data_IF_293321657194
#
_entry.id   IF_293321657194
#
_cell.length_a   1.000
_cell.length_b   1.000
_cell.length_c   1.000
_cell.angle_alpha   90.00
_cell.angle_beta   90.00
_cell.angle_gamma   90.00
#
_symmetry.space_group_name_H-M   'P 1'
#
loop_
_entity.id
_entity.type
_entity.pdbx_description
1 polymer ?
#
# COMPACT_ATOMS: atom_id res chain seq x y z
N UNK A 1 45.82 -37.80 -57.74
CA UNK A 1 44.47 -37.51 -57.29
C UNK A 1 43.60 -37.93 -55.65
N UNK A 2 43.55 -36.85 -54.93
CA UNK A 2 43.24 -36.99 -53.83
C UNK A 2 41.96 -35.95 -54.11
N UNK A 3 40.78 -36.98 -53.59
CA UNK A 3 39.36 -36.33 -53.24
C UNK A 3 39.33 -35.76 -51.58
N UNK A 4 39.06 -34.45 -51.56
CA UNK A 4 39.05 -33.48 -50.01
C UNK A 4 36.85 -33.55 -50.28
N UNK A 5 36.77 -34.54 -49.31
CA UNK A 5 35.28 -34.54 -49.23
C UNK A 5 35.17 -33.38 -48.13
N UNK A 6 34.33 -31.78 -48.46
CA UNK A 6 34.06 -30.88 -47.55
C UNK A 6 32.90 -31.85 -46.59
N UNK A 7 32.96 -31.69 -44.86
CA UNK A 7 31.86 -32.00 -44.72
C UNK A 7 30.86 -30.99 -44.12
N UNK A 8 29.29 -31.32 -44.34
CA UNK A 8 28.59 -30.34 -43.74
C UNK A 8 28.06 -29.69 -42.75
N UNK A 9 28.49 -28.52 -42.16
CA UNK A 9 28.19 -28.33 -40.87
C UNK A 9 26.91 -28.53 -40.47
N UNK A 10 26.25 -28.99 -39.63
CA UNK A 10 25.18 -29.00 -39.37
C UNK A 10 25.06 -28.09 -38.69
N UNK A 11 23.80 -27.00 -38.52
CA UNK A 11 23.08 -25.61 -38.23
C UNK A 11 22.45 -26.17 -37.02
N UNK A 12 22.53 -26.05 -36.00
CA UNK A 12 21.75 -26.52 -34.90
C UNK A 12 20.92 -25.55 -35.05
N UNK A 13 19.47 -25.74 -35.54
CA UNK A 13 18.51 -24.19 -35.38
C UNK A 13 17.98 -24.52 -33.59
N UNK A 14 18.23 -23.02 -33.55
CA UNK A 14 17.70 -22.37 -32.19
C UNK A 14 16.40 -22.72 -31.93
N UNK A 15 15.74 -22.99 -30.79
CA UNK A 15 14.42 -23.44 -30.66
C UNK A 15 13.82 -21.75 -30.71
N UNK A 16 13.17 -22.18 -31.38
CA UNK A 16 11.77 -20.70 -31.94
C UNK A 16 11.40 -19.65 -30.14
N UNK A 17 11.11 -18.82 -30.68
CA UNK A 17 10.42 -18.20 -29.41
C UNK A 17 9.06 -19.34 -28.50
N UNK A 18 9.66 -19.10 -27.53
CA UNK A 18 8.04 -19.77 -26.83
C UNK A 18 6.79 -19.00 -27.26
N UNK A 19 5.64 -19.80 -27.52
CA UNK A 19 4.41 -19.17 -27.38
C UNK A 19 3.91 -18.26 -26.00
N UNK A 20 3.66 -17.32 -26.89
CA UNK A 20 3.25 -15.83 -25.75
C UNK A 20 1.75 -16.54 -25.94
N UNK A 21 1.85 -16.81 -24.68
CA UNK A 21 0.50 -16.64 -23.50
C UNK A 21 -0.21 -15.72 -23.84
N UNK A 22 -2.01 -16.00 -24.55
CA UNK A 22 -2.62 -14.92 -24.95
C UNK A 22 -3.18 -14.04 -24.15
N UNK A 23 -2.78 -12.57 -23.94
CA UNK A 23 -3.01 -11.58 -22.92
C UNK A 23 -4.64 -12.02 -22.69
N UNK A 24 -5.48 -12.44 -23.04
CA UNK A 24 -6.36 -13.01 -22.96
C UNK A 24 -6.84 -14.03 -21.45
N UNK A 25 -6.16 -14.13 -21.64
CA UNK A 25 -6.42 -15.75 -20.33
C UNK A 25 -6.04 -15.07 -18.88
N UNK A 26 -4.95 -13.83 -18.92
CA UNK A 26 -5.08 -13.59 -17.28
C UNK A 26 -6.30 -12.47 -16.87
N UNK A 27 -7.11 -13.29 -16.21
CA UNK A 27 -8.17 -13.01 -15.54
C UNK A 27 -7.82 -11.51 -14.58
N UNK A 28 -7.96 -10.54 -14.77
CA UNK A 28 -7.45 -9.49 -13.62
C UNK A 28 -9.24 -9.59 -13.03
N UNK A 29 -9.11 -9.74 -11.52
CA UNK A 29 -10.56 -9.57 -10.62
C UNK A 29 -11.29 -8.33 -11.43
N UNK A 30 -12.49 -8.73 -11.81
CA UNK A 30 -13.24 -7.30 -12.31
C UNK A 30 -14.26 -6.74 -10.30
N UNK A 31 -13.66 -7.18 -9.68
CA UNK A 31 -14.29 -6.74 -8.35
C UNK A 31 -12.95 -6.24 -7.13
N UNK A 32 -12.83 -6.20 -6.21
CA UNK A 32 -12.37 -5.74 -5.29
C UNK A 32 -12.69 -5.30 -3.95
N UNK A 33 -12.75 -5.13 -2.73
CA UNK A 33 -13.23 -4.70 -1.63
C UNK A 33 -12.43 -4.15 -0.94
N UNK A 34 -13.06 -2.93 -0.79
CA UNK A 34 -11.94 -1.14 -0.25
C UNK A 34 -12.32 -1.83 1.31
N UNK A 35 -11.03 -1.83 2.03
CA UNK A 35 -11.97 -1.19 3.66
C UNK A 35 -11.86 0.10 3.77
N UNK A 36 -13.54 0.83 4.29
CA UNK A 36 -13.80 2.17 4.79
C UNK A 36 -13.30 1.99 6.10
N UNK A 37 -11.82 2.45 6.48
CA UNK A 37 -11.12 2.12 8.04
C UNK A 37 -11.61 3.45 8.46
N UNK A 38 -11.49 3.73 9.94
CA UNK A 38 -11.65 4.87 10.56
C UNK A 38 -11.32 6.16 10.10
N UNK A 39 -10.11 6.31 9.73
CA UNK A 39 -9.38 7.58 9.27
C UNK A 39 -9.99 7.76 7.83
N UNK A 40 -10.15 6.79 7.33
CA UNK A 40 -10.78 7.30 5.81
C UNK A 40 -12.18 7.38 5.96
N UNK A 41 -12.78 6.94 6.79
CA UNK A 41 -14.18 7.02 6.90
C UNK A 41 -14.40 8.66 7.53
N UNK A 42 -13.84 8.96 8.79
CA UNK A 42 -14.17 10.00 9.61
C UNK A 42 -13.35 11.17 9.49
N UNK A 43 -11.73 10.92 8.81
CA UNK A 43 -10.60 11.68 9.06
C UNK A 43 -10.22 12.73 7.90
N UNK A 44 -10.32 11.38 6.92
CA UNK A 44 -9.18 11.59 5.59
C UNK A 44 -10.15 10.66 4.84
N UNK A 45 -11.75 11.27 4.63
CA UNK A 45 -12.04 10.58 3.30
C UNK A 45 -11.83 10.92 2.06
N UNK A 46 -11.14 11.84 1.85
CA UNK A 46 -10.32 12.28 0.55
C UNK A 46 -9.44 11.43 -0.06
N UNK A 47 -8.86 10.40 1.26
CA UNK A 47 -8.10 9.43 0.51
C UNK A 47 -8.50 7.88 -0.22
N UNK A 48 -9.69 7.80 0.60
CA UNK A 48 -10.92 7.01 0.19
C UNK A 48 -11.19 7.32 -1.25
N UNK A 49 -11.74 8.35 -1.32
CA UNK A 49 -12.54 8.45 -2.39
C UNK A 49 -11.23 8.57 -3.61
N UNK A 50 -10.15 8.96 -3.62
CA UNK A 50 -8.83 8.77 -4.66
C UNK A 50 -8.54 7.58 -4.94
N UNK A 51 -8.94 6.48 -3.71
CA UNK A 51 -8.66 4.96 -3.72
C UNK A 51 -9.66 4.69 -4.83
N UNK A 52 -10.91 4.66 -4.48
CA UNK A 52 -12.16 4.57 -5.28
C UNK A 52 -12.18 4.80 -6.76
N UNK A 53 -11.75 6.27 -7.40
CA UNK A 53 -11.44 6.86 -8.08
C UNK A 53 -10.49 6.35 -8.50
N UNK A 54 -8.94 5.79 -8.69
CA UNK A 54 -8.40 4.92 -9.16
C UNK A 54 -8.67 3.36 -9.40
N UNK A 55 -9.49 2.67 -8.77
CA UNK A 55 -9.43 1.47 -9.23
C UNK A 55 -10.97 1.55 -9.78
N UNK A 56 -11.62 2.38 -9.76
CA UNK A 56 -12.67 2.83 -11.00
C UNK A 56 -11.87 2.88 -12.04
N UNK A 57 -11.39 4.04 -12.33
CA UNK A 57 -10.44 4.04 -13.48
C UNK A 57 -9.77 2.97 -14.17
N UNK A 58 -9.47 1.86 -13.11
CA UNK A 58 -8.59 0.62 -14.44
C UNK A 58 -9.50 -0.43 -14.11
N UNK A 59 -10.93 0.15 -14.29
CA UNK A 59 -11.99 -0.91 -14.22
C UNK A 59 -12.48 -1.88 -13.46
N UNK A 60 -11.58 -1.70 -12.18
CA UNK A 60 -12.28 -2.43 -10.80
C UNK A 60 -14.06 -2.01 -10.63
N UNK A 61 -14.75 -3.03 -10.26
CA UNK A 61 -15.73 -2.76 -9.17
C UNK A 61 -15.44 -2.60 -7.78
N UNK A 62 -15.50 -1.33 -7.10
CA UNK A 62 -15.37 -1.01 -5.86
C UNK A 62 -16.13 -1.94 -5.03
N UNK A 63 -16.09 -2.37 -4.01
CA UNK A 63 -17.12 -2.50 -2.72
C UNK A 63 -16.65 -2.20 -1.26
N UNK A 64 -17.13 -1.41 -0.98
CA UNK A 64 -16.59 -0.86 0.77
C UNK A 64 -17.47 -2.13 2.01
N UNK A 65 -16.55 -2.42 2.62
CA UNK A 65 -16.63 -3.20 3.78
C UNK A 65 -16.22 -2.06 5.10
N UNK A 66 -16.78 -1.89 6.02
CA UNK A 66 -17.12 -0.62 6.88
C UNK A 66 -16.86 -1.65 8.36
N UNK A 67 -15.32 -2.37 8.26
CA UNK A 67 -14.69 -3.38 9.15
C UNK A 67 -13.59 -2.49 9.91
N UNK A 68 -14.00 -2.56 11.45
CA UNK A 68 -13.00 -2.08 11.96
C UNK A 68 -11.96 -3.08 12.04
N UNK A 69 -10.37 -2.69 11.79
CA UNK A 69 -9.05 -3.95 12.36
C UNK A 69 -9.04 -3.99 13.50
N UNK A 70 -9.77 -3.00 14.73
CA UNK A 70 -9.32 -3.60 16.35
C UNK A 70 -7.85 -2.75 16.63
N UNK A 71 -7.18 -1.78 15.99
CA UNK A 71 -5.84 -1.68 16.16
C UNK A 71 -5.29 -1.13 17.00
N UNK A 72 -6.78 0.17 17.78
CA UNK A 72 -6.71 0.44 18.67
C UNK A 72 -6.79 -0.13 19.90
N UNK A 73 -7.66 -1.09 20.39
CA UNK A 73 -8.13 -1.87 21.35
C UNK A 73 -6.96 -2.85 21.34
N UNK A 74 -6.15 -3.23 20.17
CA UNK A 74 -4.79 -4.42 20.44
C UNK A 74 -3.56 -3.55 21.54
N UNK A 75 -3.46 -1.63 20.41
CA UNK A 75 -2.31 -1.07 21.12
C UNK A 75 -2.71 -0.60 22.76
N UNK A 76 -4.26 -0.92 23.08
CA UNK A 76 -4.27 -0.96 24.24
C UNK A 76 -4.46 -1.57 25.44
N UNK A 77 -4.35 -3.05 24.77
CA UNK A 77 -4.35 -3.96 25.59
C UNK A 77 -6.03 -4.70 25.95
N UNK A 78 -6.80 -4.32 25.04
CA UNK A 78 -8.14 -4.77 25.17
C UNK A 78 -8.26 -6.03 24.06
N UNK A 79 -7.40 -7.30 24.35
CA UNK A 79 -7.62 -8.23 23.80
C UNK A 79 -8.79 -8.62 23.33
N UNK A 80 -9.96 -8.71 24.60
CA UNK A 80 -10.75 -9.97 24.56
C UNK A 80 -11.97 -9.04 23.27
N UNK A 81 -12.09 -7.49 23.45
CA UNK A 81 -13.16 -6.82 22.80
C UNK A 81 -12.50 -6.92 21.27
N UNK A 82 -10.95 -6.35 20.98
CA UNK A 82 -10.03 -6.62 19.79
C UNK A 82 -10.34 -8.17 18.86
N UNK A 83 -10.46 -9.34 19.79
CA UNK A 83 -10.72 -10.86 19.77
C UNK A 83 -12.00 -10.82 18.65
N UNK A 84 -13.18 -10.07 19.43
CA UNK A 84 -14.50 -9.85 19.16
C UNK A 84 -15.03 -9.45 17.81
N UNK A 85 -13.91 -7.95 17.45
CA UNK A 85 -14.16 -7.34 16.23
C UNK A 85 -13.68 -8.28 15.40
N UNK A 86 -12.72 -8.75 15.63
CA UNK A 86 -11.61 -9.68 14.66
C UNK A 86 -12.59 -10.66 14.19
N UNK A 87 -13.48 -11.67 14.75
CA UNK A 87 -14.42 -12.39 14.29
C UNK A 87 -15.33 -11.95 13.71
N UNK A 88 -16.12 -10.55 14.03
CA UNK A 88 -17.20 -9.95 13.63
C UNK A 88 -16.52 -9.82 11.88
N UNK A 89 -15.38 -9.17 11.91
CA UNK A 89 -14.78 -8.64 10.94
C UNK A 89 -14.16 -9.90 10.03
N UNK A 90 -13.80 -11.34 10.34
CA UNK A 90 -13.46 -12.29 9.39
C UNK A 90 -14.50 -12.53 8.73
N UNK A 91 -15.61 -12.76 9.70
CA UNK A 91 -16.94 -13.14 9.11
C UNK A 91 -17.16 -12.64 8.25
N UNK A 92 -17.17 -11.11 7.81
CA UNK A 92 -17.66 -10.49 7.09
C UNK A 92 -16.83 -10.58 5.78
N UNK A 93 -15.51 -10.58 5.98
CA UNK A 93 -14.88 -10.69 4.75
C UNK A 93 -14.07 -11.58 4.16
N UNK A 94 -14.28 -12.90 5.16
CA UNK A 94 -14.51 -14.18 4.41
C UNK A 94 -15.41 -14.57 3.20
N UNK A 95 -16.33 -13.81 3.37
CA UNK A 95 -17.49 -13.78 1.92
C UNK A 95 -16.74 -13.57 0.58
N UNK A 96 -15.56 -12.70 0.52
CA UNK A 96 -15.14 -12.13 -0.17
C UNK A 96 -13.79 -13.13 -0.42
N UNK A 97 -13.35 -12.95 0.56
CA UNK A 97 -11.52 -13.96 0.57
C UNK A 97 -11.84 -15.58 -0.11
N UNK A 98 -12.89 -15.83 0.40
CA UNK A 98 -13.55 -17.43 0.35
C UNK A 98 -13.41 -17.39 -1.78
N UNK A 99 -13.57 -16.50 -2.89
CA UNK A 99 -14.10 -16.07 -3.77
C UNK A 99 -13.05 -15.82 -4.35
N UNK A 100 -11.94 -15.65 -3.73
CA UNK A 100 -10.36 -14.73 -4.48
C UNK A 100 -10.56 -13.25 -4.61
N UNK A 101 -11.75 -12.79 -4.08
CA UNK A 101 -11.70 -11.17 -4.23
C UNK A 101 -10.72 -10.54 -3.02
N UNK A 102 -9.97 -9.92 -4.03
CA UNK A 102 -8.93 -8.94 -2.93
C UNK A 102 -9.50 -8.16 -1.91
N UNK A 103 -8.69 -7.80 -0.64
CA UNK A 103 -9.61 -6.80 0.00
C UNK A 103 -8.54 -5.81 0.34
N UNK A 104 -8.36 -4.95 -0.05
CA UNK A 104 -7.77 -3.62 0.09
C UNK A 104 -7.64 -2.67 1.18
N UNK A 105 -6.64 -1.94 1.65
CA UNK A 105 -6.38 -1.50 2.42
C UNK A 105 -5.54 -0.03 2.34
N UNK A 106 -5.81 0.86 2.85
CA UNK A 106 -5.58 2.19 2.68
C UNK A 106 -4.24 2.24 3.84
N UNK A 107 -4.62 1.61 5.27
CA UNK A 107 -3.98 2.36 6.24
C UNK A 107 -3.40 1.12 6.71
N UNK A 108 -1.52 0.85 6.29
CA UNK A 108 -1.07 0.00 6.86
C UNK A 108 -0.48 -0.37 7.82
N UNK A 109 -1.45 0.45 9.22
CA UNK A 109 -1.92 -0.18 10.66
C UNK A 109 -2.99 -1.37 10.83
N UNK A 110 -3.40 -1.24 10.08
CA UNK A 110 -4.90 -1.57 9.61
C UNK A 110 -4.50 -3.19 8.95
N UNK A 111 -3.90 -2.97 7.48
CA UNK A 111 -3.91 -4.31 6.93
C UNK A 111 -3.14 -5.15 7.88
N UNK A 112 -1.78 -4.45 8.67
CA UNK A 112 -1.05 -5.46 9.46
C UNK A 112 -1.80 -6.14 10.67
N UNK A 113 -3.18 -5.30 10.79
CA UNK A 113 -3.68 -6.47 11.99
C UNK A 113 -4.83 -7.17 11.49
N UNK A 114 -5.10 -7.38 9.76
CA UNK A 114 -5.69 -7.96 9.38
C UNK A 114 -4.81 -9.39 9.03
N UNK A 115 -3.88 -9.08 8.79
CA UNK A 115 -2.54 -10.10 7.87
C UNK A 115 -1.57 -10.74 9.27
N UNK A 116 -1.68 -10.14 10.08
CA UNK A 116 -0.49 -10.41 11.45
C UNK A 116 -1.33 -10.84 12.34
N UNK A 117 -2.17 -10.01 12.97
CA UNK A 117 -2.72 -10.30 14.83
C UNK A 117 -3.94 -11.22 14.47
N UNK A 118 -4.46 -10.94 13.74
CA UNK A 118 -6.23 -11.07 13.35
C UNK A 118 -5.95 -12.72 12.97
N UNK A 119 -5.13 -13.58 12.45
CA UNK A 119 -4.87 -14.99 12.67
C UNK A 119 -4.20 -15.34 14.21
N UNK A 120 -3.56 -15.02 14.99
CA UNK A 120 -3.24 -14.52 16.01
C UNK A 120 -3.85 -14.62 17.36
N UNK A 121 -4.78 -14.03 16.91
CA UNK A 121 -6.50 -13.46 18.15
C UNK A 121 -6.97 -14.85 17.96
N UNK A 122 -7.76 -15.15 16.29
CA UNK A 122 -8.55 -15.88 15.80
C UNK A 122 -7.73 -17.58 15.12
N UNK A 123 -7.70 -18.33 15.50
CA UNK A 123 -6.42 -19.41 14.68
C UNK A 123 -7.37 -20.31 13.80
N UNK A 124 -8.28 -19.50 13.31
CA UNK A 124 -9.41 -19.87 12.44
C UNK A 124 -9.27 -20.37 10.73
N UNK A 125 -9.14 -21.20 9.57
CA UNK A 125 -8.74 -20.91 8.33
C UNK A 125 -9.18 -20.17 7.63
N UNK A 126 -10.54 -19.45 8.26
CA UNK A 126 -11.36 -17.83 7.81
C UNK A 126 -10.54 -16.80 7.42
N UNK A 127 -9.71 -16.80 8.60
CA UNK A 127 -9.00 -15.53 9.19
C UNK A 127 -7.44 -15.91 8.24
N UNK A 128 -7.22 -16.90 8.44
CA UNK A 128 -5.50 -16.62 7.15
C UNK A 128 -6.09 -16.70 5.41
N UNK A 129 -7.54 -17.04 5.04
CA UNK A 129 -7.93 -16.99 3.85
C UNK A 129 -7.99 -14.88 4.01
N UNK A 130 -8.40 -14.21 5.08
CA UNK A 130 -9.03 -13.06 5.15
C UNK A 130 -7.54 -12.55 5.12
N UNK A 131 -6.77 -12.89 5.81
CA UNK A 131 -4.70 -12.28 5.86
C UNK A 131 -4.64 -12.43 4.25
N UNK A 132 -4.53 -13.62 4.04
CA UNK A 132 -3.67 -14.11 2.02
C UNK A 132 -4.41 -12.73 1.20
N UNK A 133 -5.96 -12.46 1.72
CA UNK A 133 -6.36 -11.97 0.55
C UNK A 133 -6.46 -10.55 0.91
N UNK A 134 -5.49 -10.03 2.19
CA UNK A 134 -5.65 -8.25 2.45
C UNK A 134 -4.04 -8.02 2.10
N UNK A 135 -4.25 -6.70 1.50
CA UNK A 135 -3.02 -5.73 1.39
C UNK A 135 -3.10 -4.13 0.92
N UNK A 136 -2.26 -3.54 0.78
CA UNK A 136 -2.32 -2.13 0.39
C UNK A 136 -2.57 -2.10 -1.08
N UNK A 137 -3.29 -1.42 -1.19
CA UNK A 137 -4.32 -0.78 -2.29
C UNK A 137 -2.80 -0.73 -3.45
N UNK A 138 -2.34 0.46 -3.40
CA UNK A 138 -1.13 1.07 -4.09
C UNK A 138 0.09 -0.27 -4.38
N UNK A 139 0.18 -1.10 -3.56
CA UNK A 139 0.87 -2.38 -3.89
C UNK A 139 0.41 -3.48 -4.30
N UNK A 140 -1.04 -3.57 -4.29
CA UNK A 140 -1.98 -4.37 -5.29
C UNK A 140 -1.99 -4.04 -6.72
N UNK A 141 -1.98 -2.68 -6.45
CA UNK A 141 -2.20 -1.86 -8.36
C UNK A 141 -0.62 -2.08 -8.80
N UNK A 142 0.33 -1.74 -8.22
CA UNK A 142 1.42 -1.81 -8.64
C UNK A 142 1.64 -3.55 -9.50
N UNK A 143 1.10 -4.60 -8.28
CA UNK A 143 1.47 -6.07 -8.67
C UNK A 143 0.72 -6.41 -10.17
N UNK A 144 -1.04 -5.31 -10.60
CA UNK A 144 -1.78 -5.96 -11.66
C UNK A 144 -1.21 -5.14 -12.51
N UNK A 145 -0.76 -4.30 -12.53
CA UNK A 145 0.29 -3.25 -13.14
C UNK A 145 1.27 -4.35 -14.02
N UNK A 146 2.29 -5.05 -13.15
CA UNK A 146 3.49 -5.77 -13.48
C UNK A 146 3.41 -7.01 -13.96
N UNK A 147 2.75 -7.69 -13.47
CA UNK A 147 2.38 -8.64 -13.90
C UNK A 147 0.87 -9.48 -14.71
N UNK A 148 0.36 -8.66 -14.74
CA UNK A 148 -0.95 -8.68 -15.54
C UNK A 148 -0.86 -7.76 -16.46
N UNK A 149 -0.43 -6.74 -16.76
CA UNK A 149 -0.49 -5.95 -17.67
C UNK A 149 -1.79 -4.98 -18.15
N UNK A 150 -2.14 -4.77 -16.71
CA UNK A 150 -2.89 -3.77 -16.21
C UNK A 150 -2.72 -2.52 -16.64
N UNK A 151 -3.75 -1.58 -17.83
CA UNK A 151 -3.47 0.01 -17.89
C UNK A 151 -4.09 0.78 -16.84
N UNK A 152 -2.91 1.79 -16.62
CA UNK A 152 -3.35 3.03 -15.37
C UNK A 152 -3.52 4.20 -16.33
N UNK A 153 -4.85 4.81 -15.97
CA UNK A 153 -4.83 6.39 -16.51
C UNK A 153 -4.54 7.05 -15.04
N UNK A 154 -2.94 7.32 -14.86
CA UNK A 154 -2.47 7.89 -14.14
C UNK A 154 -2.06 9.11 -14.62
N UNK A 155 -2.66 10.69 -13.92
CA UNK A 155 -1.88 11.82 -14.90
C UNK A 155 -0.46 12.17 -14.32
N UNK A 156 0.83 12.62 -15.37
CA UNK A 156 1.76 12.82 -15.22
C UNK A 156 2.04 14.16 -13.89
N UNK A 157 2.93 13.46 -13.28
CA UNK A 157 3.75 14.55 -12.53
C UNK A 157 5.20 14.47 -12.64
N UNK A 158 5.76 16.09 -12.62
CA UNK A 158 7.39 16.07 -12.92
C UNK A 158 7.36 16.29 -11.24
N UNK A 159 8.79 16.24 -11.05
CA UNK A 159 9.22 16.77 -9.85
C UNK A 159 9.54 15.50 -9.07
N UNK A 160 10.17 15.67 -7.55
CA UNK A 160 10.77 14.86 -6.24
C UNK A 160 9.41 14.58 -5.58
N UNK A 161 9.55 13.23 -5.12
CA UNK A 161 8.68 12.52 -4.12
C UNK A 161 9.69 12.09 -3.51
N UNK A 162 9.77 12.16 -1.77
CA UNK A 162 9.73 11.85 -0.85
C UNK A 162 9.07 10.97 -0.41
N UNK A 163 8.98 9.79 -0.06
CA UNK A 163 8.05 8.47 0.90
C UNK A 163 8.88 8.44 2.35
N UNK A 164 7.94 8.65 3.05
CA UNK A 164 8.13 8.65 4.59
C UNK A 164 7.71 7.24 4.69
N UNK A 165 8.25 5.92 5.05
CA UNK A 165 7.72 4.44 4.93
C UNK A 165 6.93 4.11 6.63
N UNK A 166 5.77 3.77 6.70
CA UNK A 166 5.25 3.78 7.72
C UNK A 166 5.94 2.64 8.23
N UNK A 167 6.24 2.27 9.76
CA UNK A 167 6.29 1.18 10.57
C UNK A 167 6.27 -0.10 10.76
N UNK A 168 4.79 0.02 10.54
CA UNK A 168 4.01 -1.28 10.38
C UNK A 168 4.68 -1.92 8.70
N UNK A 169 4.43 -1.06 7.71
CA UNK A 169 4.74 -1.62 6.38
C UNK A 169 5.85 -2.17 5.86
N UNK A 170 6.92 -1.58 6.62
CA UNK A 170 8.57 -1.77 7.18
C UNK A 170 8.54 -3.10 7.59
N UNK A 171 7.94 -3.25 8.57
CA UNK A 171 8.40 -4.64 9.37
C UNK A 171 7.37 -5.82 9.07
N UNK A 172 6.28 -5.64 8.24
CA UNK A 172 5.81 -6.58 8.06
C UNK A 172 5.76 -7.18 5.81
N UNK A 173 5.47 -6.34 5.69
CA UNK A 173 4.82 -6.08 4.13
C UNK A 173 6.44 -5.16 3.24
N UNK A 174 7.02 -4.51 2.99
CA UNK A 174 8.39 -3.66 2.86
C UNK A 174 7.60 -2.63 2.66
N UNK A 175 8.21 -1.93 1.47
CA UNK A 175 8.18 -1.04 0.77
C UNK A 175 7.82 -0.73 -0.85
N UNK A 176 8.16 -2.07 -1.18
CA UNK A 176 8.49 -2.48 -2.84
C UNK A 176 7.47 -2.03 -3.76
N UNK A 177 6.31 -2.69 -3.34
CA UNK A 177 5.36 -2.05 -3.36
C UNK A 177 4.86 -0.52 -3.84
N UNK A 178 4.63 -0.19 -3.07
CA UNK A 178 4.37 1.46 -2.85
C UNK A 178 5.66 2.07 -3.45
N UNK A 179 6.22 1.68 -3.50
CA UNK A 179 7.88 2.60 -4.49
C UNK A 179 7.27 1.98 -5.83
N UNK A 180 6.83 1.23 -6.08
CA UNK A 180 6.19 0.55 -7.44
C UNK A 180 4.99 1.39 -8.19
N UNK A 181 4.26 1.32 -7.39
CA UNK A 181 3.02 2.42 -7.72
C UNK A 181 3.26 3.67 -7.72
N UNK A 182 3.90 4.27 -6.94
CA UNK A 182 4.64 5.54 -7.70
C UNK A 182 5.35 6.41 -8.43
N UNK A 183 6.08 5.13 -8.86
CA UNK A 183 6.67 5.32 -10.20
C UNK A 183 5.98 4.94 -11.04
N UNK A 184 4.42 4.72 -11.42
CA UNK A 184 3.98 4.75 -12.26
C UNK A 184 3.54 5.83 -12.73
N UNK A 185 3.92 6.95 -11.90
CA UNK A 185 3.57 8.35 -12.26
C UNK A 185 4.62 8.79 -13.11
N UNK A 186 4.58 9.17 -14.31
CA UNK A 186 5.36 9.81 -15.49
C UNK A 186 6.03 11.11 -15.01
N UNK A 187 7.42 11.53 -14.97
CA UNK A 187 7.95 12.10 -14.55
C UNK A 187 8.29 12.87 -13.00
N UNK A 188 7.54 11.42 -12.22
CA UNK A 188 7.95 11.57 -11.10
C UNK A 188 9.37 10.53 -10.57
N UNK A 189 10.23 11.60 -9.66
CA UNK A 189 11.52 10.70 -8.67
C UNK A 189 11.36 10.75 -7.64
N UNK A 190 11.46 9.14 -7.22
CA UNK A 190 10.29 8.64 -5.92
C UNK A 190 12.07 7.92 -5.15
N UNK A 191 12.11 8.72 -3.89
CA UNK A 191 12.93 8.09 -3.17
C UNK A 191 12.03 8.16 -1.85
N UNK A 192 12.76 7.07 -1.29
CA UNK A 192 12.12 6.68 0.29
C UNK A 192 13.30 7.23 1.57
N UNK A 193 12.69 7.95 2.27
CA UNK A 193 13.44 8.74 3.25
C UNK A 193 14.27 7.87 4.11
N UNK A 194 15.20 7.49 4.56
CA UNK A 194 16.16 6.97 5.40
C UNK A 194 15.51 7.75 6.54
N UNK A 195 14.49 7.65 7.13
CA UNK A 195 13.92 7.90 8.84
C UNK A 195 13.42 7.15 9.25
N UNK A 196 13.49 6.92 10.96
CA UNK A 196 12.95 6.31 11.63
C UNK A 196 11.62 6.26 11.74
N UNK A 197 11.22 6.51 13.53
CA UNK A 197 9.21 6.49 13.46
C UNK A 197 9.41 8.00 13.20
N UNK A 198 7.85 8.02 12.75
CA UNK A 198 7.35 9.32 12.81
C UNK A 198 6.80 10.13 14.48
N UNK A 199 7.78 8.90 14.98
CA UNK A 199 6.86 9.12 16.97
C UNK A 199 5.68 8.91 17.46
N UNK A 200 4.73 9.01 16.57
CA UNK A 200 3.46 9.26 16.97
C UNK A 200 3.04 7.43 17.41
N UNK A 201 3.19 6.41 16.58
CA UNK A 201 3.31 4.98 17.68
C UNK A 201 1.43 4.79 17.90
N UNK A 202 0.73 5.13 16.27
CA UNK A 202 -0.61 5.13 16.31
C UNK A 202 -1.11 6.26 17.53
N UNK A 203 -1.75 5.72 18.63
CA UNK A 203 -2.46 6.84 19.48
C UNK A 203 -1.33 7.38 20.71
N UNK A 204 -0.51 7.15 20.52
CA UNK A 204 1.02 7.35 21.40
C UNK A 204 1.15 9.08 21.55
N UNK A 205 1.06 9.51 20.48
CA UNK A 205 1.68 10.95 20.06
C UNK A 205 0.57 12.04 20.30
N UNK A 206 -0.46 11.21 19.91
CA UNK A 206 -1.94 12.32 20.59
C UNK A 206 -1.68 12.39 22.27
N UNK A 207 -1.86 11.64 22.61
CA UNK A 207 -1.69 11.77 24.50
C UNK A 207 -1.07 12.93 24.85
N UNK A 208 -1.39 13.70 25.96
CA UNK A 208 -0.83 14.82 26.23
C UNK A 208 0.76 14.48 26.98
N UNK A 209 0.33 13.81 27.92
CA UNK A 209 2.13 12.71 28.75
C UNK A 209 2.54 12.33 27.60
N UNK A 210 2.92 12.04 26.10
CA UNK A 210 3.71 11.28 25.70
C UNK A 210 3.57 12.52 24.34
N UNK A 211 3.49 13.76 24.04
CA UNK A 211 3.92 14.57 23.33
C UNK A 211 4.98 14.77 22.98
N UNK A 212 5.43 15.15 24.14
CA UNK A 212 7.08 15.37 23.98
C UNK A 212 7.47 14.34 23.21
N UNK A 213 7.59 13.33 24.18
CA UNK A 213 8.41 12.55 23.57
C UNK A 213 8.48 12.12 22.22
N UNK A 214 6.99 11.87 21.23
CA UNK A 214 6.64 12.01 20.34
C UNK A 214 7.38 12.92 19.05
N UNK A 215 7.49 14.15 19.76
CA UNK A 215 8.05 15.31 19.11
C UNK A 215 9.54 14.87 18.82
N UNK A 216 10.75 14.46 20.03
CA UNK A 216 11.86 14.51 20.20
C UNK A 216 12.39 12.70 18.80
N UNK A 217 11.22 12.25 19.36
CA UNK A 217 11.40 11.51 18.23
C UNK A 217 11.17 11.62 17.03
N UNK A 218 10.69 12.29 16.61
CA UNK A 218 10.40 13.17 15.34
C UNK A 218 11.54 13.34 14.57
N UNK A 219 12.12 14.47 15.84
CA UNK A 219 13.19 15.41 15.26
C UNK A 219 15.01 14.73 14.80
N UNK A 220 14.85 13.43 15.76
CA UNK A 220 15.72 12.48 15.30
C UNK A 220 16.19 12.71 14.12
N UNK A 221 15.32 12.13 12.94
CA UNK A 221 15.68 11.71 11.92
C UNK A 221 14.47 12.58 10.93
N UNK A 222 13.22 12.13 10.61
CA UNK A 222 12.23 12.81 10.16
C UNK A 222 12.21 13.60 9.86
N UNK A 223 12.07 15.06 10.96
CA UNK A 223 12.12 16.51 10.57
C UNK A 223 13.24 16.83 10.04
N UNK A 224 14.72 16.70 10.10
CA UNK A 224 15.98 17.21 9.66
C UNK A 224 15.99 16.54 8.11
N UNK A 225 15.36 14.92 7.83
CA UNK A 225 15.14 14.76 6.43
C UNK A 225 14.65 15.42 5.24
N UNK A 226 13.15 16.04 6.31
CA UNK A 226 12.04 16.77 4.85
C UNK A 226 13.05 18.40 5.17
N UNK A 227 13.51 18.93 6.03
CA UNK A 227 13.92 19.97 5.80
C UNK A 227 15.11 19.98 4.95
N UNK A 228 15.62 19.25 4.54
CA UNK A 228 16.92 18.99 3.09
C UNK A 228 16.36 18.82 1.74
N UNK A 229 14.81 18.94 1.96
CA UNK A 229 14.44 18.65 0.43
C UNK A 229 12.90 19.70 0.45
N UNK A 230 12.66 20.62 0.86
CA UNK A 230 11.57 21.89 1.00
C UNK A 230 10.68 21.79 -0.33
N UNK A 231 11.42 21.59 -1.54
CA UNK A 231 10.30 21.41 -2.89
C UNK A 231 9.97 20.02 -3.34
N UNK A 232 10.46 18.75 -2.99
CA UNK A 232 9.94 17.20 -2.58
C UNK A 232 8.52 17.62 -2.00
N UNK A 233 7.66 16.65 -3.21
CA UNK A 233 6.30 15.93 -2.66
C UNK A 233 6.54 15.30 -1.54
N UNK A 234 5.75 15.67 0.08
CA UNK A 234 6.23 14.21 0.71
C UNK A 234 4.83 12.97 0.47
N UNK A 235 5.31 12.31 0.55
CA UNK A 235 4.60 11.16 0.43
C UNK A 235 4.32 10.32 1.69
N UNK A 236 3.11 9.35 2.26
CA UNK A 236 3.17 8.75 3.48
C UNK A 236 1.96 8.22 3.46
N UNK A 237 2.06 6.83 3.81
CA UNK A 237 0.71 5.86 3.64
C UNK A 237 0.14 6.29 4.84
N UNK A 238 1.13 6.09 6.39
CA UNK A 238 0.34 5.98 7.62
C UNK A 238 -0.46 7.41 8.01
N UNK A 239 -1.71 7.59 8.36
CA UNK A 239 -2.64 8.82 9.06
C UNK A 239 -1.95 9.44 9.90
N UNK A 240 -1.48 8.92 10.58
CA UNK A 240 -0.37 9.38 12.19
C UNK A 240 0.62 9.94 11.64
N UNK A 241 1.47 9.32 10.58
CA UNK A 241 2.46 9.87 9.75
C UNK A 241 2.41 11.15 9.14
N UNK A 242 1.61 11.24 8.54
CA UNK A 242 0.41 12.59 7.97
C UNK A 242 0.62 13.70 8.52
N UNK A 243 -0.03 13.30 9.98
CA UNK A 243 -0.60 14.14 11.15
C UNK A 243 0.61 14.91 11.21
N UNK A 244 1.41 14.04 11.90
CA UNK A 244 2.96 14.62 11.93
C UNK A 244 3.71 15.17 11.79
N UNK A 245 3.82 15.04 10.28
CA UNK A 245 4.34 15.65 9.48
C UNK A 245 4.09 17.32 9.35
N UNK A 246 2.61 17.41 9.06
CA UNK A 246 1.81 18.48 9.23
C UNK A 246 1.65 19.31 10.29
N UNK A 247 1.81 19.05 11.71
CA UNK A 247 2.05 19.25 12.95
C UNK A 247 3.25 19.78 13.00
N UNK A 248 4.59 19.12 12.80
CA UNK A 248 5.75 19.04 12.78
C UNK A 248 6.65 20.42 11.77
N UNK A 249 5.92 20.37 10.86
CA UNK A 249 6.73 21.30 9.66
C UNK A 249 5.68 21.92 8.87
N UNK A 250 4.60 21.99 9.03
CA UNK A 250 3.83 22.11 8.33
C UNK A 250 3.62 22.64 6.68
N UNK A 251 3.95 20.81 6.55
CA UNK A 251 3.79 20.44 5.45
C UNK A 251 3.50 19.53 5.05
N UNK A 252 1.84 19.26 4.16
CA UNK A 252 1.13 18.17 3.79
C UNK A 252 2.05 16.78 3.05
N UNK A 253 1.28 15.59 3.75
CA UNK A 253 1.96 14.62 3.23
C UNK A 253 0.97 13.82 2.32
N UNK A 254 0.92 13.52 1.22
CA UNK A 254 -0.28 12.52 0.72
C UNK A 254 -0.11 11.68 0.61
N UNK A 255 -1.38 11.09 0.52
CA UNK A 255 -0.91 9.06 0.45
C UNK A 255 -1.02 8.61 -0.75
N UNK A 256 -0.26 7.83 -1.17
CA UNK A 256 -0.17 7.41 -2.06
C UNK A 256 -1.07 7.12 -3.47
N UNK A 257 -2.16 6.50 -2.68
CA UNK A 257 -3.25 6.73 -4.00
C UNK A 257 -4.21 7.99 -4.27
N UNK A 258 -3.59 9.28 -3.84
CA UNK A 258 -3.66 10.43 -4.05
C UNK A 258 -3.45 10.82 -5.35
N UNK A 259 -1.93 10.54 -5.21
CA UNK A 259 -0.46 10.93 -5.92
C UNK A 259 -0.77 10.40 -7.43
N UNK A 260 -1.24 8.94 -7.48
CA UNK A 260 -2.01 8.12 -8.16
C UNK A 260 -3.17 8.68 -9.32
N UNK A 261 -3.96 9.35 -8.10
CA UNK A 261 -5.29 9.81 -8.89
C UNK A 261 -5.25 11.16 -9.08
N UNK A 262 -3.92 11.93 -9.29
CA UNK A 262 -3.77 13.13 -9.60
C UNK A 262 -3.96 14.39 -8.56
N UNK A 263 -4.16 14.08 -7.32
CA UNK A 263 -4.56 14.80 -6.51
C UNK A 263 -3.39 16.01 -6.41
N UNK A 264 -3.95 17.43 -6.80
CA UNK A 264 -2.77 18.44 -5.92
C UNK A 264 -2.24 18.26 -4.85
N UNK A 265 -0.62 18.73 -5.20
CA UNK A 265 -0.40 18.79 -3.64
C UNK A 265 -0.96 20.08 -3.14
N UNK A 266 -1.73 20.01 -1.55
CA UNK A 266 -2.58 20.68 -0.53
C UNK A 266 -1.92 22.13 -1.08
N UNK A 267 -2.06 23.43 -1.66
CA UNK A 267 -2.11 24.18 -1.33
C UNK A 267 -2.00 25.15 0.24
N UNK A 268 -0.54 25.33 0.36
CA UNK A 268 -0.20 26.36 1.68
C UNK A 268 -1.25 27.31 2.65
#
# INVERSE_FOLDING_TARGET
>A
TRNAERGTRNEKQLPGPAPSVPRSELRVPRSVVLLDDCFTTYQEPHIGRAAVTVLERAGFRVQLAGVCCGRAMMSKGFLVAARKLAREGIAELDRFASQGIPILGLEPSCVAALTDEWPELVPEPAAKRVASAAELAEGWLARQVRDHGLSLDIPPRAGQALLHPHCHQRALGGLKGTVEALKLVSGLEVSTLDAGCCGMAGAFGYEKEHYDVSVKIANLELVPALAGSPDALVVATGTSCRHQIRDLTGRTALHPLEVLAGAPPAGG
#
